data_IF_199728114560
#
_entry.id   IF_199728114560
#
_cell.length_a   1.000
_cell.length_b   1.000
_cell.length_c   1.000
_cell.angle_alpha   90.00
_cell.angle_beta   90.00
_cell.angle_gamma   90.00
#
_symmetry.space_group_name_H-M   'P 1'
#
loop_
_entity.id
_entity.type
_entity.pdbx_description
1 polymer ?
#
# COMPACT_ATOMS: atom_id res chain seq x y z
N UNK A 1 21.68 12.33 -19.50
CA UNK A 1 20.13 12.53 -18.90
C UNK A 1 19.13 11.72 -18.94
N UNK A 2 18.90 11.66 -17.30
CA UNK A 2 17.69 10.53 -17.53
C UNK A 2 16.29 11.45 -17.59
N UNK A 3 15.51 10.60 -18.60
CA UNK A 3 14.40 11.11 -18.94
C UNK A 3 13.25 10.95 -17.85
N UNK A 4 12.49 11.89 -17.84
CA UNK A 4 11.53 11.87 -16.52
C UNK A 4 10.72 10.97 -17.13
N UNK A 5 11.10 9.93 -16.70
CA UNK A 5 9.48 8.30 -17.02
C UNK A 5 8.56 9.11 -16.65
N UNK A 6 7.23 9.14 -16.72
CA UNK A 6 6.54 9.36 -16.55
C UNK A 6 5.75 7.08 -16.61
N UNK A 7 5.31 6.87 -15.28
CA UNK A 7 4.99 5.81 -15.48
C UNK A 7 3.33 6.20 -15.00
N UNK A 8 2.89 5.26 -15.19
CA UNK A 8 0.84 5.15 -14.70
C UNK A 8 0.56 3.78 -14.34
N UNK A 9 -0.20 3.43 -13.25
CA UNK A 9 -0.74 2.22 -12.67
C UNK A 9 -1.37 1.85 -13.78
N UNK A 10 -1.53 0.04 -13.36
CA UNK A 10 -1.96 -0.71 -13.77
C UNK A 10 -3.55 -0.74 -13.04
N UNK A 11 -4.58 -0.86 -13.76
CA UNK A 11 -6.49 -0.42 -13.54
C UNK A 11 -6.38 -1.50 -12.14
N UNK A 12 -5.46 -2.50 -12.07
CA UNK A 12 -5.55 -3.59 -11.20
C UNK A 12 -4.57 -2.83 -9.88
N UNK A 13 -4.16 -1.64 -9.71
CA UNK A 13 -3.75 -1.21 -7.99
C UNK A 13 -4.81 -0.88 -7.34
N UNK A 14 -4.19 -1.46 -6.06
CA UNK A 14 -5.43 -1.25 -5.00
C UNK A 14 -4.52 -0.53 -3.98
N UNK A 15 -5.88 0.26 -3.16
CA UNK A 15 -5.27 0.84 -2.30
C UNK A 15 -6.25 0.53 -0.66
N UNK A 16 -5.78 -0.67 0.03
CA UNK A 16 -6.29 -1.14 1.13
C UNK A 16 -6.25 -0.43 2.51
N UNK A 17 -7.27 0.12 3.46
CA UNK A 17 -6.90 0.63 4.61
C UNK A 17 -7.50 -0.51 5.58
N UNK A 18 -6.48 -0.78 6.88
CA UNK A 18 -7.07 -1.82 7.96
C UNK A 18 -7.63 -0.79 9.20
N UNK A 19 -8.75 -1.76 9.65
CA UNK A 19 -9.16 -0.92 10.71
C UNK A 19 -7.78 -0.54 11.88
N UNK A 20 -7.11 -1.79 11.86
CA UNK A 20 -6.03 -1.47 12.78
C UNK A 20 -5.05 0.44 12.50
N UNK A 21 -5.54 1.04 11.37
CA UNK A 21 -4.90 2.13 10.97
C UNK A 21 -3.55 2.09 10.11
N UNK A 22 -3.50 1.04 9.45
CA UNK A 22 -2.49 0.78 8.55
C UNK A 22 -2.68 0.85 6.80
N UNK A 23 -2.22 0.99 6.38
CA UNK A 23 -2.79 0.83 4.75
C UNK A 23 -1.89 0.08 4.12
N UNK A 24 -1.65 -0.28 2.73
CA UNK A 24 -1.25 -1.34 1.79
C UNK A 24 -1.64 -0.42 0.32
N UNK A 25 -0.58 -0.11 -0.30
CA UNK A 25 -0.86 0.68 -2.17
C UNK A 25 0.09 -0.59 -2.02
N UNK A 26 -0.48 -1.18 -3.71
CA UNK A 26 0.02 -2.03 -4.22
C UNK A 26 -0.27 -2.72 -5.54
N UNK A 27 0.33 -3.22 -6.60
CA UNK A 27 0.31 -2.91 -7.89
C UNK A 27 1.08 -3.05 -8.85
N UNK A 28 1.10 -2.66 -9.68
CA UNK A 28 1.85 -2.44 -11.06
C UNK A 28 2.08 -0.71 -11.29
N UNK A 29 2.87 -0.86 -12.35
CA UNK A 29 3.08 0.51 -12.94
C UNK A 29 4.23 0.29 -13.88
N UNK A 30 3.74 0.78 -15.33
CA UNK A 30 4.18 0.69 -17.12
C UNK A 30 4.55 1.94 -17.49
N UNK A 31 5.82 2.72 -17.72
CA UNK A 31 5.93 3.82 -18.49
C UNK A 31 5.25 3.56 -19.45
N UNK A 32 4.70 5.40 -19.61
CA UNK A 32 3.58 5.56 -20.33
C UNK A 32 4.10 5.25 -21.74
N UNK A 33 5.18 5.57 -22.08
CA UNK A 33 5.94 5.88 -23.29
C UNK A 33 6.99 4.39 -23.61
N UNK A 34 6.70 3.49 -22.83
CA UNK A 34 7.65 2.25 -23.28
C UNK A 34 7.03 1.10 -22.11
N UNK A 35 6.14 0.34 -22.59
CA UNK A 35 5.99 -0.81 -21.92
C UNK A 35 6.73 -2.20 -21.72
N UNK A 36 7.99 -2.10 -22.15
CA UNK A 36 9.33 -3.12 -21.51
C UNK A 36 9.67 -2.42 -20.82
N UNK A 37 9.23 -1.18 -19.77
CA UNK A 37 9.64 -0.59 -18.47
C UNK A 37 8.54 -0.85 -17.41
N UNK A 38 8.57 -1.77 -17.02
CA UNK A 38 7.27 -2.23 -15.76
C UNK A 38 8.09 -2.52 -14.44
N UNK A 39 7.22 -2.45 -13.13
CA UNK A 39 7.53 -2.53 -11.91
C UNK A 39 6.41 -3.01 -11.32
N UNK A 40 6.53 -4.06 -10.56
CA UNK A 40 5.20 -4.23 -9.32
C UNK A 40 5.85 -3.03 -7.99
N UNK A 41 4.46 -2.50 -7.42
CA UNK A 41 5.30 -2.01 -5.83
C UNK A 41 4.40 -2.52 -5.12
N UNK A 42 4.33 -2.56 -3.68
CA UNK A 42 3.95 -2.68 -2.57
C UNK A 42 4.63 -1.76 -1.70
N UNK A 43 3.73 -0.75 -1.14
CA UNK A 43 4.12 0.21 -0.65
C UNK A 43 3.18 0.14 0.96
N UNK A 44 3.73 -0.17 2.44
CA UNK A 44 2.88 -0.23 3.43
C UNK A 44 3.02 1.24 3.98
N UNK A 45 1.98 1.71 4.61
CA UNK A 45 1.51 2.70 5.82
C UNK A 45 1.43 2.43 7.05
N UNK A 46 1.42 3.56 8.17
CA UNK A 46 0.95 3.37 9.33
C UNK A 46 0.52 4.30 9.67
N UNK A 47 -0.10 4.44 11.02
CA UNK A 47 -0.50 5.91 11.96
C UNK A 47 -1.36 6.58 11.03
N UNK A 48 -2.62 6.41 10.27
CA UNK A 48 -3.20 7.07 9.96
C UNK A 48 -3.97 8.49 10.68
N UNK A 49 -3.84 9.20 10.34
CA UNK A 49 -4.06 10.31 11.00
C UNK A 49 -4.44 12.15 10.80
N UNK A 50 -4.84 13.02 11.84
CA UNK A 50 -5.50 14.18 11.35
C UNK A 50 -4.07 15.18 11.25
N UNK A 51 -2.95 14.03 11.47
CA UNK A 51 -1.88 15.72 11.31
C UNK A 51 -0.94 15.07 9.87
N UNK A 52 -0.78 16.71 9.32
CA UNK A 52 -0.01 16.93 7.56
C UNK A 52 1.08 16.98 7.96
N UNK A 53 2.05 16.67 9.25
CA UNK A 53 3.44 16.66 9.14
C UNK A 53 3.63 18.01 9.44
N UNK A 54 4.86 18.67 9.72
CA UNK A 54 5.36 19.76 10.08
C UNK A 54 5.25 20.48 8.54
N UNK A 55 5.51 20.32 7.11
CA UNK A 55 5.18 20.76 5.90
C UNK A 55 3.87 21.50 5.60
N UNK A 56 2.55 20.61 6.35
CA UNK A 56 1.38 20.74 5.95
C UNK A 56 0.44 19.99 5.25
N UNK A 57 -0.53 20.79 4.62
CA UNK A 57 -1.01 19.79 3.77
C UNK A 57 -0.48 19.97 2.11
N UNK A 58 -0.11 19.41 1.26
CA UNK A 58 0.53 19.84 0.01
C UNK A 58 -0.84 20.11 -1.13
N UNK A 59 -0.91 21.48 -1.12
CA UNK A 59 -2.33 22.19 -1.81
C UNK A 59 -1.59 22.36 -3.30
N UNK A 60 -1.48 21.34 -4.08
CA UNK A 60 -1.07 21.43 -5.53
C UNK A 60 -2.22 21.50 -6.86
N UNK A 61 -3.44 22.14 -5.94
CA UNK A 61 -4.44 22.31 -7.27
C UNK A 61 -4.20 23.94 -7.35
N UNK A 62 -5.82 24.78 -8.28
CA UNK A 62 -5.26 26.07 -8.69
C UNK A 62 -5.72 26.39 -6.76
N UNK A 63 -5.22 27.53 -6.31
CA UNK A 63 -5.80 28.24 -5.30
C UNK A 63 -7.16 28.17 -5.24
N UNK A 64 -8.07 28.61 -5.96
CA UNK A 64 -9.60 28.71 -6.41
C UNK A 64 -10.62 27.43 -6.29
N UNK A 65 -9.56 26.43 -6.29
CA UNK A 65 -10.22 24.86 -5.80
C UNK A 65 -10.53 24.52 -4.41
N UNK A 66 -9.42 25.28 -3.38
CA UNK A 66 -9.95 24.86 -2.15
C UNK A 66 -11.16 25.95 -1.34
N UNK A 67 -11.46 25.31 -0.48
CA UNK A 67 -12.90 25.72 0.90
C UNK A 67 -12.40 27.43 0.98
N UNK A 68 -11.47 27.46 1.05
CA UNK A 68 -10.53 28.87 1.82
C UNK A 68 -10.71 30.06 0.36
N UNK A 69 -11.07 29.07 -0.33
CA UNK A 69 -11.05 30.22 -1.51
C UNK A 69 -12.84 30.10 -2.40
N UNK A 70 -13.50 29.13 -1.69
CA UNK A 70 -14.52 29.30 -2.10
C UNK A 70 -14.81 27.61 -2.99
N UNK A 71 -13.66 27.19 -3.62
CA UNK A 71 -13.63 26.12 -3.85
C UNK A 71 -14.56 24.84 -3.32
N UNK A 72 -14.16 23.69 -3.79
CA UNK A 72 -15.03 22.01 -3.27
C UNK A 72 -14.13 21.42 -2.45
N UNK A 73 -12.76 21.98 -2.92
CA UNK A 73 -11.60 21.08 -1.90
C UNK A 73 -11.52 21.61 -0.22
N UNK A 74 -12.42 21.02 0.76
CA UNK A 74 -12.08 21.33 1.55
C UNK A 74 -10.81 20.10 2.58
N UNK A 75 -10.01 20.76 2.88
CA UNK A 75 -8.50 19.91 3.49
C UNK A 75 -8.96 19.58 4.57
N UNK A 76 -9.47 19.95 5.23
CA UNK A 76 -9.59 19.64 6.86
C UNK A 76 -10.50 18.33 6.50
N UNK A 77 -11.28 17.81 5.65
CA UNK A 77 -11.49 16.76 5.76
C UNK A 77 -10.44 15.25 5.08
N UNK A 78 -8.92 15.86 5.40
CA UNK A 78 -7.65 15.10 4.35
C UNK A 78 -7.79 13.96 5.78
N UNK A 79 -7.00 12.90 5.74
CA UNK A 79 -6.03 12.29 6.67
C UNK A 79 -4.94 11.66 5.83
N UNK A 80 -3.58 11.33 6.64
CA UNK A 80 -2.51 11.38 6.68
C UNK A 80 -1.78 10.06 6.84
N UNK A 81 -0.63 9.28 6.44
CA UNK A 81 -0.10 8.14 7.00
C UNK A 81 1.81 8.42 7.10
N UNK A 82 1.99 7.89 7.77
CA UNK A 82 4.00 7.77 7.89
C UNK A 82 4.04 6.70 6.90
N UNK A 83 5.43 6.57 6.59
CA UNK A 83 5.74 5.49 5.98
C UNK A 83 5.97 3.61 7.35
N UNK A 84 5.54 2.63 6.85
CA UNK A 84 5.26 1.85 7.33
C UNK A 84 6.91 1.06 8.06
N UNK A 85 6.95 1.35 9.68
CA UNK A 85 8.24 1.52 10.04
C UNK A 85 9.05 0.25 10.01
N UNK A 86 8.38 -0.66 10.04
CA UNK A 86 9.07 -2.11 10.07
C UNK A 86 7.95 -2.77 9.03
N UNK A 87 7.75 -2.47 8.15
CA UNK A 87 7.50 -3.14 6.54
C UNK A 87 8.21 -2.88 5.43
N UNK A 88 8.59 -3.21 5.07
CA UNK A 88 9.65 -2.85 3.37
C UNK A 88 8.34 -2.28 2.44
N UNK A 89 8.94 -1.37 2.06
CA UNK A 89 8.26 -0.98 1.06
C UNK A 89 9.16 -0.56 -0.08
N UNK A 90 8.78 -1.40 -1.74
CA UNK A 90 9.21 -1.63 -2.90
C UNK A 90 8.46 -1.68 -3.86
N UNK A 91 9.79 -1.61 -4.73
CA UNK A 91 9.34 -1.72 -6.03
C UNK A 91 10.14 -2.19 -7.28
N UNK A 92 9.41 -4.22 -7.57
CA UNK A 92 10.57 -5.12 -8.29
C UNK A 92 9.67 -4.60 -9.73
N UNK A 93 11.53 -4.84 -10.40
CA UNK A 93 10.98 -5.01 -11.77
C UNK A 93 10.34 -6.43 -12.58
N UNK A 94 9.60 -5.90 -13.64
CA UNK A 94 8.97 -7.25 -14.19
C UNK A 94 9.90 -7.95 -14.80
N UNK A 95 10.13 -9.50 -14.31
CA UNK A 95 10.72 -10.21 -14.85
C UNK A 95 10.48 -10.53 -16.89
N UNK A 96 11.33 -10.60 -17.36
CA UNK A 96 11.64 -9.84 -19.01
C UNK A 96 11.32 -8.55 -19.32
N UNK A 97 11.38 -8.14 -18.49
CA UNK A 97 11.56 -5.98 -19.00
C UNK A 97 12.80 -6.03 -18.96
N UNK A 98 13.06 -4.62 -19.14
CA UNK A 98 14.05 -3.63 -18.74
C UNK A 98 15.13 -3.88 -17.55
N UNK A 99 13.45 -3.70 -16.72
CA UNK A 99 14.37 -3.94 -15.20
C UNK A 99 13.86 -5.35 -14.63
N UNK A 100 13.84 -6.07 -14.76
CA UNK A 100 13.49 -7.44 -14.37
C UNK A 100 13.98 -8.10 -13.34
N UNK A 101 15.34 -7.92 -12.93
CA UNK A 101 16.47 -7.75 -12.01
C UNK A 101 16.53 -7.03 -10.86
N UNK A 102 15.63 -5.78 -11.19
CA UNK A 102 16.04 -4.90 -10.36
C UNK A 102 15.18 -4.47 -9.00
N UNK A 103 15.65 -4.14 -7.88
CA UNK A 103 14.65 -4.25 -6.84
C UNK A 103 15.16 -2.69 -6.34
N UNK A 104 13.79 -1.60 -5.52
CA UNK A 104 14.38 -1.06 -5.10
C UNK A 104 13.53 -0.69 -3.40
N UNK A 105 13.90 -0.55 -2.82
CA UNK A 105 13.26 -0.10 -1.32
C UNK A 105 12.79 1.79 -1.52
N UNK A 106 11.57 1.70 -1.32
CA UNK A 106 11.11 3.00 -1.03
C UNK A 106 10.91 3.23 0.32
N UNK A 107 11.26 4.70 0.27
CA UNK A 107 10.74 5.44 1.78
C UNK A 107 10.64 6.82 2.05
N UNK A 108 10.15 7.09 2.85
CA UNK A 108 9.87 8.55 3.27
C UNK A 108 11.17 10.18 2.58
N UNK A 109 10.84 10.24 1.43
CA UNK A 109 11.79 11.40 0.48
C UNK A 109 11.56 12.58 2.16
N UNK A 110 10.62 12.76 2.92
CA UNK A 110 10.20 13.91 3.54
C UNK A 110 10.48 14.02 5.32
N UNK A 111 10.71 12.82 5.36
CA UNK A 111 11.58 12.59 7.18
C UNK A 111 10.41 12.99 7.99
N UNK A 112 8.74 12.57 7.33
CA UNK A 112 8.33 13.10 8.40
C UNK A 112 7.31 14.48 7.97
N UNK A 113 8.00 15.06 7.12
CA UNK A 113 7.55 16.36 6.94
C UNK A 113 6.18 16.82 5.90
N UNK A 114 6.20 15.54 5.21
CA UNK A 114 5.29 15.87 4.07
C UNK A 114 4.16 14.36 3.95
N UNK A 115 3.97 13.72 4.76
CA UNK A 115 3.11 12.37 4.76
C UNK A 115 2.47 12.13 3.44
N UNK A 116 1.47 11.04 3.64
CA UNK A 116 0.74 10.37 2.19
C UNK A 116 -0.43 11.02 3.06
N UNK A 117 -0.76 11.82 2.26
CA UNK A 117 -1.98 12.60 2.27
C UNK A 117 -3.44 11.76 1.20
N UNK A 118 -4.65 11.71 1.74
CA UNK A 118 -5.47 11.15 1.35
C UNK A 118 -6.55 12.25 1.28
N UNK A 119 -7.58 12.13 0.59
CA UNK A 119 -8.98 12.94 0.40
C UNK A 119 -9.62 13.68 -0.97
N UNK A 120 -10.43 13.93 -0.98
CA UNK A 120 -10.74 14.90 -2.14
C UNK A 120 -9.77 16.23 -2.39
N UNK A 121 -9.90 16.14 -3.43
CA UNK A 121 -8.53 17.20 -4.29
C UNK A 121 -7.23 16.59 -3.55
N UNK A 122 -7.15 16.18 -2.80
CA UNK A 122 -5.36 15.60 -2.34
C UNK A 122 -4.12 15.06 -3.22
N UNK A 123 -4.76 14.31 -4.66
CA UNK A 123 -3.88 14.06 -5.66
C UNK A 123 -3.41 15.42 -5.93
N UNK A 124 -4.08 16.12 -6.26
CA UNK A 124 -3.06 17.53 -6.66
C UNK A 124 -3.05 17.83 -8.45
N UNK A 125 -4.33 16.99 -8.97
CA UNK A 125 -4.44 16.94 -10.15
C UNK A 125 -5.96 16.95 -10.78
N UNK A 126 -6.69 16.82 -9.66
CA UNK A 126 -8.64 16.79 -9.84
C UNK A 126 -8.89 16.99 -8.98
N UNK A 127 -10.25 17.14 -8.44
CA UNK A 127 -11.30 17.09 -7.15
C UNK A 127 -11.71 15.91 -6.94
N UNK A 128 -11.27 15.00 -7.33
CA UNK A 128 -12.02 13.18 -6.74
C UNK A 128 -10.79 13.13 -5.30
N UNK A 129 -11.69 11.79 -4.90
CA UNK A 129 -10.97 11.16 -3.75
C UNK A 129 -9.66 11.00 -4.39
N UNK A 130 -8.15 11.17 -3.40
CA UNK A 130 -7.52 10.91 -4.31
C UNK A 130 -6.39 10.74 -2.72
N UNK A 131 -4.82 10.16 -3.63
CA UNK A 131 -3.55 9.63 -2.49
C UNK A 131 -2.33 10.56 -3.26
N UNK A 132 -1.71 11.25 -2.42
CA UNK A 132 -0.77 12.23 -3.13
C UNK A 132 0.79 11.57 -1.86
N UNK A 133 2.09 11.42 -2.53
CA UNK A 133 2.53 11.12 -1.41
C UNK A 133 4.34 11.73 -2.37
N UNK A 134 5.07 11.82 -1.36
CA UNK A 134 6.80 11.78 -1.84
C UNK A 134 7.50 10.38 -1.58
N UNK A 135 8.26 10.17 -2.54
CA UNK A 135 8.73 9.03 -2.12
C UNK A 135 10.39 9.20 -2.39
N UNK A 136 10.74 8.13 -1.76
CA UNK A 136 12.81 8.61 -2.34
C UNK A 136 12.60 6.52 -2.88
N UNK A 137 13.85 6.55 -3.38
CA UNK A 137 14.02 4.87 -3.57
C UNK A 137 15.22 4.83 -4.21
N UNK A 138 15.92 3.58 -3.54
CA UNK A 138 17.01 3.08 -3.55
C UNK A 138 17.34 1.45 -3.56
N UNK A 139 18.25 1.09 -5.00
CA UNK A 139 18.02 0.04 -5.47
C UNK A 139 19.02 -0.59 -4.33
N UNK A 140 18.36 -1.94 -4.50
CA UNK A 140 19.04 -3.19 -3.34
C UNK A 140 20.06 -3.23 -4.35
N UNK A 141 21.75 -3.66 -3.80
CA UNK A 141 22.70 -4.30 -4.51
C UNK A 141 23.83 -3.42 -4.05
N UNK A 142 25.04 -3.71 -5.34
CA UNK A 142 26.26 -3.22 -4.94
C UNK A 142 26.12 -1.90 -6.19
N UNK A 143 26.77 -0.54 -5.58
CA UNK A 143 26.47 0.51 -6.27
C UNK A 143 25.25 1.09 -6.60
N UNK A 144 24.33 1.30 -5.59
CA UNK A 144 23.16 1.48 -5.93
C UNK A 144 22.69 3.05 -6.30
N UNK A 145 21.71 2.43 -7.64
CA UNK A 145 21.14 4.01 -7.92
C UNK A 145 19.67 4.79 -6.83
N UNK A 146 20.30 5.69 -6.01
CA UNK A 146 19.11 6.05 -5.42
C UNK A 146 18.73 7.74 -6.06
N UNK A 147 17.78 8.07 -5.56
CA UNK A 147 16.82 9.26 -5.87
C UNK A 147 17.59 10.33 -5.31
N UNK A 148 18.10 11.09 -5.74
CA UNK A 148 18.59 12.66 -5.85
C UNK A 148 17.81 13.63 -5.26
N UNK A 149 16.07 13.14 -5.74
CA UNK A 149 15.02 14.12 -5.44
C UNK A 149 13.87 13.19 -5.03
N UNK A 150 12.61 14.20 -4.45
CA UNK A 150 11.65 13.58 -4.20
C UNK A 150 11.02 12.93 -5.73
N UNK A 151 10.27 11.42 -5.58
CA UNK A 151 9.59 11.16 -6.69
C UNK A 151 8.01 11.29 -6.36
N UNK A 152 7.18 11.59 -6.89
CA UNK A 152 5.37 11.82 -6.34
C UNK A 152 4.93 10.32 -7.01
N UNK A 153 3.77 9.91 -6.01
CA UNK A 153 2.60 9.47 -6.11
C UNK A 153 1.67 10.18 -6.38
N UNK A 154 1.00 10.38 -7.38
CA UNK A 154 -0.55 11.28 -7.34
C UNK A 154 -1.32 10.64 -7.95
N UNK A 155 -2.36 9.90 -7.56
CA UNK A 155 -3.94 9.01 -8.29
C UNK A 155 -5.19 9.54 -7.72
N UNK A 156 -6.10 9.45 -8.24
CA UNK A 156 -7.23 8.64 -8.04
C UNK A 156 -7.25 7.86 -7.24
N UNK A 157 -8.26 7.68 -6.23
CA UNK A 157 -8.94 6.19 -5.35
C UNK A 157 -10.63 6.31 -6.20
N UNK A 158 -10.83 5.11 -6.41
CA UNK A 158 -12.11 4.89 -6.33
C UNK A 158 -12.51 3.54 -5.46
N UNK A 159 -13.65 4.16 -4.85
CA UNK A 159 -13.84 3.01 -3.46
C UNK A 159 -14.44 2.03 -3.88
N UNK A 160 -13.59 0.84 -3.32
CA UNK A 160 -14.29 -0.19 -3.01
C UNK A 160 -15.12 -0.62 -2.23
N UNK A 161 -16.53 -1.22 -2.31
CA UNK A 161 -17.89 -0.73 -0.56
C UNK A 161 -17.24 -1.87 -0.11
N UNK A 162 -16.51 -3.13 -0.27
CA UNK A 162 -16.10 -4.45 0.44
C UNK A 162 -15.02 -4.35 1.16
N UNK A 163 -14.98 -4.44 2.57
CA UNK A 163 -14.20 -4.26 3.73
C UNK A 163 -13.14 -5.22 3.81
N UNK A 164 -11.93 -4.10 3.57
CA UNK A 164 -10.92 -5.24 3.60
C UNK A 164 -10.75 -5.90 4.86
N UNK A 165 -10.59 -7.23 5.11
CA UNK A 165 -9.69 -7.92 6.48
C UNK A 165 -8.31 -8.09 6.70
N UNK A 166 -7.59 -7.70 7.88
CA UNK A 166 -6.35 -7.31 8.38
C UNK A 166 -5.94 -8.58 7.97
N UNK A 167 -4.44 -8.40 7.49
CA UNK A 167 -3.58 -9.45 6.58
C UNK A 167 -2.94 -10.40 8.18
N UNK A 168 -4.08 -11.51 8.40
CA UNK A 168 -3.85 -12.11 9.88
C UNK A 168 -2.42 -12.97 9.70
N UNK A 169 -1.88 -12.53 10.49
CA UNK A 169 -0.88 -12.84 11.06
C UNK A 169 -0.96 -13.98 11.70
N UNK A 170 -0.48 -15.20 11.27
CA UNK A 170 -1.10 -16.46 11.29
C UNK A 170 -1.68 -17.30 12.94
N UNK A 171 -3.00 -16.42 13.24
CA UNK A 171 -3.77 -17.59 14.45
C UNK A 171 -4.52 -18.46 13.79
N UNK A 172 -3.35 -19.55 13.70
CA UNK A 172 -4.23 -21.23 13.17
C UNK A 172 -5.01 -21.07 14.83
N UNK A 173 -6.32 -20.63 14.32
CA UNK A 173 -7.78 -21.87 15.59
C UNK A 173 -8.09 -22.75 14.98
N UNK A 174 -7.71 -23.69 14.90
CA UNK A 174 -8.26 -24.86 15.03
C UNK A 174 -9.83 -24.81 15.79
N UNK A 175 -10.94 -24.47 15.24
CA UNK A 175 -12.24 -24.55 15.95
C UNK A 175 -12.56 -26.06 15.56
N UNK A 176 -12.49 -26.21 17.50
CA UNK A 176 -12.67 -27.60 18.23
C UNK A 176 -14.58 -28.48 17.14
N UNK A 177 -13.67 -29.30 16.48
CA UNK A 177 -14.74 -30.57 16.28
C UNK A 177 -16.16 -30.62 16.87
N UNK A 178 -17.15 -29.93 16.46
CA UNK A 178 -18.58 -30.26 17.11
C UNK A 178 -19.27 -30.83 15.92
N UNK A 179 -19.33 -32.29 16.93
CA UNK A 179 -20.72 -33.07 17.12
C UNK A 179 -21.41 -33.73 15.41
N UNK A 180 -20.46 -34.57 14.81
CA UNK A 180 -21.19 -34.82 13.82
C UNK A 180 -21.82 -36.64 14.36
N UNK A 181 -23.12 -36.77 14.57
CA UNK A 181 -24.09 -37.95 14.97
C UNK A 181 -24.02 -38.72 13.84
N UNK A 182 -23.46 -39.77 13.81
CA UNK A 182 -24.08 -41.28 13.64
C UNK A 182 -22.85 -42.50 13.95
N UNK A 183 -23.12 -43.33 15.10
CA UNK A 183 -22.75 -44.94 14.88
C UNK A 183 -22.46 -45.31 13.76
N UNK A 184 -21.29 -46.28 14.37
CA UNK A 184 -21.21 -47.13 13.36
C UNK A 184 -20.38 -48.28 14.82
N UNK A 185 -21.08 -49.15 15.23
CA UNK A 185 -20.56 -50.30 16.67
C UNK A 185 -19.69 -51.42 15.54
N UNK A 186 -18.24 -51.56 16.23
CA UNK A 186 -17.68 -52.59 16.21
C UNK A 186 -16.92 -52.95 17.72
N UNK A 187 -17.83 -54.27 17.95
CA UNK A 187 -17.02 -55.53 19.15
C UNK A 187 -15.54 -55.72 18.76
N UNK A 188 -14.28 -55.68 19.16
CA UNK A 188 -13.08 -56.45 19.19
C UNK A 188 -12.88 -57.75 20.00
N UNK A 189 -12.93 -58.32 20.19
CA UNK A 189 -12.82 -59.58 21.48
C UNK A 189 -10.99 -59.72 21.41
N UNK A 190 -10.51 -59.99 22.36
CA UNK A 190 -9.43 -60.73 23.20
C UNK A 190 -8.07 -60.18 22.64
N UNK A 191 -7.80 -60.45 23.25
CA UNK A 191 -5.88 -60.19 23.59
C UNK A 191 -5.15 -59.13 23.89
N UNK A 192 -4.29 -59.05 24.94
CA UNK A 192 -3.29 -59.60 25.29
C UNK A 192 -3.15 -58.48 26.82
N UNK A 193 -2.29 -59.48 27.54
CA UNK A 193 -1.83 -59.90 28.28
C UNK A 193 -1.12 -59.11 30.03
N UNK A 194 -1.38 -60.04 30.88
CA UNK A 194 -0.67 -59.90 32.34
C UNK A 194 -0.08 -58.36 32.99
N UNK A 195 -0.68 -58.48 33.92
CA UNK A 195 0.24 -58.02 35.30
C UNK A 195 -0.71 -58.42 36.69
N UNK A 196 0.43 -59.18 37.87
CA UNK A 196 0.31 -59.02 39.36
C UNK A 196 -0.92 -60.38 39.15
#
# INVERSE_FOLDING_TARGET
MIAEGKFVFDSTATFDEFDNGTAHFYGSIVAAEDTNKKFTFNIWFEKKSANAGTGGPKKELNPGSYSDQKGPVDVATWYYYDFHSSKSSTLNGVQGTEYGDRTFNLYDWSEGENPAQIGVGANGKNDDMGLAVWIGYKEQGENPLESKRNSDINISLTPNPEPVPEPTTGLLIPTLVGLGWRSLSKRRNQLKKSNG
#
